data_IF_257561301854
#
_entry.id   IF_257561301854
#
_cell.length_a   1.000
_cell.length_b   1.000
_cell.length_c   1.000
_cell.angle_alpha   90.00
_cell.angle_beta   90.00
_cell.angle_gamma   90.00
#
_symmetry.space_group_name_H-M   'P 1'
#
loop_
_entity.id
_entity.type
_entity.pdbx_description
1 polymer ?
#
# COMPACT_ATOMS: atom_id res chain seq x y z
N UNK A 1 -3.54 13.68 9.06
CA UNK A 1 -5.01 12.95 8.00
C UNK A 1 -5.69 11.73 7.79
N UNK A 2 -6.51 11.48 8.13
CA UNK A 2 -7.24 9.99 8.13
C UNK A 2 -6.99 9.30 6.99
N UNK A 3 -6.75 8.42 5.93
CA UNK A 3 -7.35 8.02 4.73
C UNK A 3 -8.48 7.34 4.87
N UNK A 4 -9.57 8.30 3.39
CA UNK A 4 -10.28 7.65 2.88
C UNK A 4 -9.86 6.10 2.52
N UNK A 5 -10.64 5.05 2.89
CA UNK A 5 -10.51 3.78 2.53
C UNK A 5 -11.21 3.33 1.36
N UNK A 6 -12.28 4.20 0.67
CA UNK A 6 -13.30 4.70 -0.61
C UNK A 6 -11.94 4.40 -1.68
N UNK A 7 -12.56 3.49 -2.35
CA UNK A 7 -11.81 3.46 -3.85
C UNK A 7 -12.76 4.34 -4.78
N UNK A 8 -12.24 4.90 -5.29
CA UNK A 8 -12.56 5.70 -6.59
C UNK A 8 -12.41 5.49 -7.35
N UNK A 9 -13.37 5.98 -8.86
CA UNK A 9 -13.02 5.48 -9.87
C UNK A 9 -12.41 6.01 -10.87
N UNK A 10 -12.32 7.32 -10.24
CA UNK A 10 -11.69 8.49 -11.24
C UNK A 10 -10.16 8.38 -10.90
N UNK A 11 -9.92 7.99 -10.23
CA UNK A 11 -8.45 7.31 -9.31
C UNK A 11 -7.89 6.27 -10.10
N UNK A 12 -8.66 5.51 -10.06
CA UNK A 12 -8.62 3.58 -11.01
C UNK A 12 -8.09 4.35 -12.65
N UNK A 13 -9.27 5.42 -13.27
CA UNK A 13 -8.90 5.57 -14.35
C UNK A 13 -7.27 6.77 -14.80
N UNK A 14 -7.13 7.61 -13.62
CA UNK A 14 -5.95 7.79 -14.13
C UNK A 14 -4.99 7.63 -13.28
N UNK A 15 -4.73 6.15 -12.43
CA UNK A 15 -3.63 5.47 -12.72
C UNK A 15 -3.51 4.31 -13.41
N UNK A 16 -4.74 4.28 -13.94
CA UNK A 16 -4.58 3.36 -15.47
C UNK A 16 -3.60 3.92 -16.62
N UNK A 17 -4.38 5.00 -16.50
CA UNK A 17 -3.18 5.71 -17.76
C UNK A 17 -1.90 6.01 -18.04
N UNK A 18 -1.71 6.64 -16.18
CA UNK A 18 -0.87 6.68 -16.28
C UNK A 18 0.27 5.54 -16.24
N UNK A 19 0.33 4.39 -16.02
CA UNK A 19 0.59 2.67 -16.12
C UNK A 19 0.53 2.72 -17.18
N UNK A 20 -0.10 2.71 -18.02
CA UNK A 20 -0.25 2.22 -19.49
C UNK A 20 0.94 3.17 -20.38
N UNK A 21 1.06 4.82 -20.12
CA UNK A 21 1.75 5.45 -20.95
C UNK A 21 3.35 5.07 -20.22
N UNK A 22 3.35 5.20 -19.32
CA UNK A 22 4.62 4.07 -18.10
C UNK A 22 5.26 2.69 -19.71
N UNK A 23 4.10 1.84 -19.37
CA UNK A 23 4.81 1.00 -20.01
C UNK A 23 5.00 1.11 -21.35
N UNK A 24 4.28 2.09 -22.11
CA UNK A 24 4.48 2.29 -23.35
C UNK A 24 5.94 2.75 -23.92
N UNK A 25 6.60 3.94 -22.87
CA UNK A 25 7.46 5.08 -22.67
C UNK A 25 8.97 3.71 -22.26
N UNK A 26 8.82 3.25 -21.40
CA UNK A 26 9.72 2.34 -20.87
C UNK A 26 10.05 1.10 -21.52
N UNK A 27 8.53 -0.02 -22.07
CA UNK A 27 9.28 -1.16 -21.89
C UNK A 27 8.48 -2.24 -20.78
N UNK A 28 8.73 -1.78 -19.19
CA UNK A 28 8.84 -2.62 -18.22
C UNK A 28 7.37 -3.21 -18.48
N UNK A 29 7.39 -4.34 -18.47
CA UNK A 29 6.37 -5.08 -17.83
C UNK A 29 5.55 -5.17 -16.79
N UNK A 30 5.52 -4.56 -15.70
CA UNK A 30 5.62 -4.39 -14.40
C UNK A 30 4.21 -3.19 -14.73
N UNK A 31 4.29 -2.26 -14.80
CA UNK A 31 3.44 -1.40 -15.74
C UNK A 31 2.27 -1.55 -16.36
N UNK A 32 2.65 -2.90 -17.60
CA UNK A 32 1.57 -3.30 -18.39
C UNK A 32 0.76 -4.20 -17.37
N UNK A 33 1.03 -5.01 -16.75
CA UNK A 33 0.59 -5.84 -15.63
C UNK A 33 -0.36 -4.93 -14.63
N UNK A 34 0.09 -4.49 -13.65
CA UNK A 34 -0.76 -3.18 -13.07
C UNK A 34 -2.06 -2.43 -13.69
N UNK A 35 -1.98 -1.56 -15.26
CA UNK A 35 -2.50 -1.58 -15.93
C UNK A 35 -3.81 -2.50 -16.09
N UNK A 36 -3.48 -3.65 -16.15
CA UNK A 36 -4.57 -4.66 -16.64
C UNK A 36 -5.29 -5.37 -14.99
N UNK A 37 -4.81 -5.21 -14.26
CA UNK A 37 -4.78 -5.53 -12.46
C UNK A 37 -6.02 -4.51 -12.32
N UNK A 38 -6.09 -3.22 -12.46
CA UNK A 38 -6.74 -2.15 -12.72
C UNK A 38 -8.17 -2.12 -13.24
N UNK A 39 -8.04 -2.62 -14.49
CA UNK A 39 -9.02 -2.65 -15.49
C UNK A 39 -9.79 -3.83 -15.35
N UNK A 40 -9.05 -5.13 -14.73
CA UNK A 40 -10.01 -6.25 -14.32
C UNK A 40 -10.67 -5.85 -12.86
N UNK A 41 -10.27 -5.06 -11.68
CA UNK A 41 -10.61 -4.25 -10.55
C UNK A 41 -12.26 -3.73 -11.07
N UNK A 42 -12.22 -2.84 -12.07
CA UNK A 42 -12.96 -1.72 -12.30
C UNK A 42 -14.12 -2.40 -13.04
N UNK A 43 -14.33 -3.65 -14.03
CA UNK A 43 -14.39 -4.45 -14.48
C UNK A 43 -15.91 -5.41 -13.61
N UNK A 44 -15.16 -5.83 -12.51
CA UNK A 44 -15.79 -6.98 -11.98
C UNK A 44 -16.17 -6.10 -10.44
N UNK A 45 -16.15 -5.23 -9.69
CA UNK A 45 -16.17 -4.28 -8.60
C UNK A 45 -16.63 -3.31 -8.85
N UNK A 46 -16.58 -2.12 -9.79
CA UNK A 46 -17.14 -0.95 -10.23
C UNK A 46 -18.14 -1.24 -11.34
N UNK A 47 -18.17 -1.94 -12.24
CA UNK A 47 -18.86 -2.11 -13.23
C UNK A 47 -20.57 -2.76 -12.95
N UNK A 48 -21.39 -2.06 -13.00
CA UNK A 48 -22.87 -2.11 -13.00
C UNK A 48 -23.30 -3.09 -14.37
N UNK A 49 -24.26 -4.41 -13.63
CA UNK A 49 -24.37 -5.45 -14.64
C UNK A 49 -25.32 -4.72 -15.96
N UNK A 50 -26.10 -3.35 -15.56
CA UNK A 50 -26.94 -3.09 -16.64
C UNK A 50 -25.74 -2.08 -17.67
N UNK A 51 -24.38 -1.78 -17.34
CA UNK A 51 -23.56 -1.27 -18.12
C UNK A 51 -23.06 -0.20 -17.88
N UNK A 52 -23.56 0.38 -16.31
CA UNK A 52 -23.02 2.07 -16.15
C UNK A 52 -22.09 1.95 -15.10
N UNK A 53 -21.29 2.90 -14.64
CA UNK A 53 -20.01 2.46 -13.61
C UNK A 53 -20.67 3.40 -12.09
N UNK A 54 -20.56 2.36 -11.05
CA UNK A 54 -20.11 3.15 -9.97
C UNK A 54 -19.32 4.31 -9.69
N UNK A 55 -19.41 5.56 -8.89
CA UNK A 55 -18.34 6.25 -8.81
C UNK A 55 -17.53 5.82 -7.98
N UNK A 56 -17.35 4.68 -7.26
CA UNK A 56 -16.47 4.31 -5.96
C UNK A 56 -17.00 3.07 -4.98
N UNK A 57 -16.35 2.22 -4.53
CA UNK A 57 -16.54 1.35 -3.76
C UNK A 57 -16.07 1.65 -2.53
N UNK A 58 -17.24 1.87 -1.72
CA UNK A 58 -16.81 2.29 0.04
C UNK A 58 -16.36 0.85 0.81
N UNK A 59 -15.13 1.48 1.59
CA UNK A 59 -14.89 0.62 2.25
C UNK A 59 -15.46 0.34 3.90
N UNK A 60 -16.36 0.29 3.75
CA UNK A 60 -17.63 -0.27 4.51
C UNK A 60 -17.25 -1.69 4.67
N UNK A 61 -16.98 -2.08 6.21
CA UNK A 61 -16.91 -3.67 6.52
C UNK A 61 -17.45 -3.89 8.29
N UNK A 62 -18.45 -4.77 7.92
CA UNK A 62 -19.69 -4.91 9.24
C UNK A 62 -19.66 -4.02 9.32
N UNK A 63 -20.43 -3.03 8.97
CA UNK A 63 -21.08 -1.44 9.93
C UNK A 63 -19.55 -0.66 10.55
N UNK A 64 -18.67 -0.73 9.90
CA UNK A 64 -17.28 0.23 10.29
C UNK A 64 -16.73 0.77 8.82
N UNK A 65 -16.21 1.52 9.34
CA UNK A 65 -15.72 2.63 8.11
C UNK A 65 -14.25 1.81 8.41
N UNK A 66 -13.13 0.94 7.48
CA UNK A 66 -11.68 1.13 7.61
C UNK A 66 -11.44 0.21 8.56
N UNK A 67 -12.16 -1.11 8.89
CA UNK A 67 -12.25 -2.11 10.22
C UNK A 67 -10.84 -3.48 9.45
N UNK A 68 -10.93 -3.45 8.31
CA UNK A 68 -10.15 -4.37 7.82
C UNK A 68 -8.63 -3.41 8.14
N UNK A 69 -8.11 -2.33 8.49
CA UNK A 69 -7.29 -1.54 8.18
C UNK A 69 -6.54 -1.10 9.51
N UNK A 70 -7.44 -1.96 10.69
CA UNK A 70 -7.50 -1.27 12.07
C UNK A 70 -6.76 -2.62 12.25
N UNK A 71 -5.10 -2.56 13.62
CA UNK A 71 -4.87 -3.81 14.21
C UNK A 71 -4.37 -3.05 15.90
N UNK A 72 -4.74 -4.25 17.06
CA UNK A 72 -3.97 -3.81 18.11
C UNK A 72 -2.78 -4.70 17.73
N UNK A 73 -2.08 -4.31 18.87
CA UNK A 73 -0.78 -5.31 19.15
C UNK A 73 -1.30 -6.85 19.69
N UNK A 74 -2.24 -7.20 20.23
CA UNK A 74 -2.72 -8.52 20.79
C UNK A 74 -3.33 -8.84 19.39
N UNK A 75 -3.61 -8.52 18.31
CA UNK A 75 -4.23 -9.26 17.34
C UNK A 75 -2.88 -9.59 16.37
N UNK A 76 -2.16 -8.45 16.16
CA UNK A 76 -0.79 -9.30 15.74
C UNK A 76 -0.16 -10.08 16.61
N UNK A 77 0.27 -10.59 17.74
CA UNK A 77 0.80 -11.37 18.04
C UNK A 77 0.58 -12.28 18.10
N UNK A 78 -0.74 -12.21 18.20
CA UNK A 78 -2.56 -13.63 17.87
C UNK A 78 -1.72 -14.26 16.38
N UNK A 79 -1.58 -13.37 15.66
CA UNK A 79 -1.09 -13.84 14.15
C UNK A 79 0.08 -14.43 13.91
N UNK A 80 1.23 -13.42 14.51
CA UNK A 80 2.23 -14.00 14.18
C UNK A 80 3.30 -14.53 15.33
N UNK A 81 2.78 -14.45 16.39
CA UNK A 81 3.40 -15.13 17.83
C UNK A 81 3.98 -13.65 18.49
N UNK A 82 4.70 -14.04 19.33
CA UNK A 82 5.23 -12.99 20.05
C UNK A 82 6.43 -12.01 19.55
N UNK A 83 7.09 -12.37 19.54
CA UNK A 83 8.34 -12.06 18.95
C UNK A 83 8.18 -11.92 17.73
N UNK A 84 7.76 -12.57 16.29
CA UNK A 84 7.47 -11.72 15.51
C UNK A 84 6.50 -10.76 15.29
N UNK A 85 5.39 -10.26 16.12
CA UNK A 85 4.58 -9.62 16.16
C UNK A 85 5.09 -8.29 17.09
N UNK A 86 5.66 -8.39 17.90
CA UNK A 86 6.30 -7.13 18.53
C UNK A 86 7.40 -6.56 17.58
N UNK A 87 8.01 -7.49 16.75
CA UNK A 87 9.06 -6.89 15.66
C UNK A 87 8.14 -5.87 14.70
N UNK A 88 6.96 -6.56 14.33
CA UNK A 88 6.30 -5.68 13.66
C UNK A 88 5.58 -5.04 13.80
N UNK A 89 4.87 -4.91 14.91
CA UNK A 89 4.50 -3.65 16.47
C UNK A 89 4.94 -2.68 16.05
N UNK A 90 6.45 -2.88 16.08
CA UNK A 90 7.44 -1.78 16.40
C UNK A 90 8.16 -0.95 14.61
N UNK A 91 8.08 -2.10 14.22
CA UNK A 91 8.46 -1.74 12.92
C UNK A 91 7.30 -1.19 11.83
N UNK A 92 6.01 -1.27 12.07
CA UNK A 92 4.97 -0.28 11.52
C UNK A 92 4.00 0.19 12.15
N UNK A 93 4.70 0.40 13.73
CA UNK A 93 3.82 1.69 14.35
C UNK A 93 2.57 1.51 15.25
N UNK A 94 2.77 0.19 15.57
CA UNK A 94 1.11 -0.61 15.85
C UNK A 94 1.38 -0.30 17.42
N UNK A 95 0.43 0.50 17.67
CA UNK A 95 1.23 0.38 19.41
C UNK A 95 -0.69 0.21 20.10
N UNK A 96 -0.43 -0.06 21.34
CA UNK A 96 -1.55 0.17 22.31
C UNK A 96 -2.40 1.56 22.35
N UNK A 97 -2.12 2.46 22.24
CA UNK A 97 -2.74 4.17 21.63
C UNK A 97 -3.22 4.04 20.72
N UNK A 98 -2.51 2.97 19.70
CA UNK A 98 -3.15 3.54 18.73
C UNK A 98 -2.84 5.04 17.91
N UNK A 99 -2.98 4.90 16.35
CA UNK A 99 -2.93 6.25 15.43
C UNK A 99 -4.41 6.58 15.25
N UNK A 100 -5.62 5.50 15.26
CA UNK A 100 -6.70 5.74 14.69
C UNK A 100 -7.81 4.80 15.86
N UNK A 101 -8.89 5.74 16.54
CA UNK A 101 -10.01 5.19 17.10
C UNK A 101 -9.21 4.40 18.16
N UNK A 102 -8.23 4.43 18.88
CA UNK A 102 -7.87 3.58 19.78
C UNK A 102 -6.95 2.11 18.99
N UNK A 103 -7.00 2.04 17.55
CA UNK A 103 -6.30 0.77 16.97
C UNK A 103 -5.35 2.04 16.16
N UNK A 104 -4.05 0.94 15.58
CA UNK A 104 -2.68 1.59 14.68
C UNK A 104 -3.83 1.27 13.45
N UNK A 105 -3.41 1.91 12.37
CA UNK A 105 -3.34 2.09 11.10
C UNK A 105 -1.68 1.69 10.91
N UNK A 106 -1.45 0.30 10.16
CA UNK A 106 0.10 -0.03 10.23
C UNK A 106 0.81 1.40 9.33
N UNK A 107 2.06 2.19 9.79
CA UNK A 107 2.74 2.62 8.73
C UNK A 107 4.38 3.00 9.16
N UNK A 108 4.92 3.71 8.00
CA UNK A 108 6.36 4.33 8.00
C UNK A 108 6.56 5.11 8.02
N UNK A 109 5.83 6.21 8.64
CA UNK A 109 6.37 7.47 8.88
C UNK A 109 7.39 8.04 8.79
N UNK A 110 8.09 7.60 9.86
CA UNK A 110 8.63 7.82 10.94
C UNK A 110 9.97 7.03 10.85
N UNK A 111 10.43 6.39 9.40
CA UNK A 111 11.25 5.18 8.88
C UNK A 111 12.54 5.91 8.10
N UNK A 112 12.62 7.14 7.96
CA UNK A 112 13.29 7.62 6.82
C UNK A 112 14.49 8.23 7.98
N UNK A 113 15.71 7.03 7.96
CA UNK A 113 16.85 7.58 8.54
C UNK A 113 17.65 6.16 8.43
N UNK A 114 17.18 4.86 9.06
CA UNK A 114 17.81 3.76 9.09
C UNK A 114 18.41 3.08 7.89
N UNK A 115 17.57 3.00 6.24
CA UNK A 115 17.92 2.62 5.60
C UNK A 115 18.90 3.15 4.48
N UNK A 116 19.14 4.46 4.60
CA UNK A 116 19.92 4.88 3.78
C UNK A 116 21.52 4.87 4.02
N UNK A 117 21.71 4.47 5.24
CA UNK A 117 23.09 4.84 5.67
C UNK A 117 23.96 3.27 5.48
N UNK A 118 23.10 2.23 5.64
CA UNK A 118 23.20 0.79 4.95
C UNK A 118 23.61 0.62 3.59
N UNK A 119 23.49 1.45 2.80
CA UNK A 119 23.78 1.44 1.73
C UNK A 119 25.23 1.98 1.06
N UNK A 120 25.82 2.77 1.78
CA UNK A 120 27.12 3.20 1.21
C UNK A 120 28.28 2.79 2.45
N UNK A 121 28.69 1.21 1.90
CA UNK A 121 29.48 0.13 2.38
C UNK A 121 30.24 -0.44 1.10
N UNK A 122 31.31 0.60 0.66
CA UNK A 122 32.19 0.07 -0.30
C UNK A 122 32.25 -0.04 -1.79
N UNK A 123 33.07 0.60 -2.58
CA UNK A 123 33.97 0.29 -3.70
C UNK A 123 34.41 1.64 -4.23
N UNK A 124 35.76 2.13 -3.44
CA UNK A 124 36.63 2.74 -4.53
C UNK A 124 37.25 1.98 -5.27
N UNK A 125 36.72 2.10 -6.31
CA UNK A 125 37.67 1.62 -7.54
C UNK A 125 38.64 2.62 -8.28
N UNK A 126 39.53 2.48 -7.36
CA UNK A 126 41.04 2.96 -7.61
C UNK A 126 41.35 2.01 -8.98
N UNK A 127 41.39 2.74 -10.16
CA UNK A 127 41.58 2.24 -11.48
C UNK A 127 42.15 3.13 -12.66
N UNK A 128 43.76 3.23 -12.60
CA UNK A 128 44.87 3.67 -13.77
C UNK A 128 44.54 3.06 -15.14
N UNK A 129 44.31 4.16 -15.71
CA UNK A 129 44.67 3.52 -17.25
C UNK A 129 44.81 5.23 -18.16
N UNK A 130 45.58 6.08 -18.62
CA UNK A 130 46.86 5.61 -19.41
C UNK A 130 46.71 6.65 -20.92
#
# INVERSE_FOLDING_TARGET
MVPHFEKMLYDNALLALAYLETRQATGNAVYGRVTREIFTYVLRDITDPEGGFYTAQDAESEGEEGRFYLWTPDQVREVLGTEEGEFFCHYFDITAGGNFKGCSIPNLIDREEALFTAGTGGNGFNGDAG
#
